data_IF_653502858919
#
_entry.id   IF_653502858919
#
_cell.length_a   1.000
_cell.length_b   1.000
_cell.length_c   1.000
_cell.angle_alpha   90.00
_cell.angle_beta   90.00
_cell.angle_gamma   90.00
#
_symmetry.space_group_name_H-M   'P 1'
#
loop_
_entity.id
_entity.type
_entity.pdbx_description
1 polymer ?
#
# COMPACT_ATOMS: atom_id res chain seq x y z
N UNK A 1 -11.45 0.89 5.55
CA UNK A 1 -12.82 1.09 6.48
C UNK A 1 -13.13 -0.50 7.13
N UNK A 2 -13.45 -1.32 6.31
CA UNK A 2 -13.76 -2.81 6.38
C UNK A 2 -12.61 -2.89 7.32
N UNK A 3 -10.92 -2.91 6.89
CA UNK A 3 -10.32 -4.09 7.65
C UNK A 3 -10.19 -3.19 9.62
N UNK A 4 -10.29 -2.21 9.77
CA UNK A 4 -9.88 -1.27 10.54
C UNK A 4 -11.35 -1.36 12.07
N UNK A 5 -12.47 -1.24 10.81
CA UNK A 5 -13.88 -1.26 11.62
C UNK A 5 -14.53 -2.39 12.11
N UNK A 6 -13.98 -3.73 11.48
CA UNK A 6 -15.07 -4.70 11.90
C UNK A 6 -13.98 -5.46 12.26
N UNK A 7 -14.46 -6.33 13.41
CA UNK A 7 -14.10 -7.37 14.09
C UNK A 7 -13.66 -8.62 13.29
N UNK A 8 -12.90 -9.22 13.90
CA UNK A 8 -11.38 -9.00 14.61
C UNK A 8 -10.00 -7.17 13.64
N UNK A 9 -10.21 -6.56 13.95
CA UNK A 9 -9.40 -5.31 13.26
C UNK A 9 -8.27 -5.87 13.26
N UNK A 10 -7.83 -5.25 11.96
CA UNK A 10 -6.11 -5.78 11.77
C UNK A 10 -5.31 -4.14 11.73
N UNK A 11 -4.15 -4.35 12.07
CA UNK A 11 -3.06 -3.01 12.38
C UNK A 11 -3.41 -3.12 10.69
N UNK A 12 -3.27 -1.64 10.09
CA UNK A 12 -3.29 -0.89 8.94
C UNK A 12 -1.76 0.22 9.34
N UNK A 13 -1.44 0.29 8.28
CA UNK A 13 -0.41 1.55 8.24
C UNK A 13 -0.47 2.01 6.40
N UNK A 14 -0.06 3.00 6.57
CA UNK A 14 -0.03 3.88 5.11
C UNK A 14 0.87 4.71 4.84
N UNK A 15 2.11 4.25 3.93
CA UNK A 15 3.37 4.52 4.17
C UNK A 15 3.19 5.38 2.15
N UNK A 16 3.90 6.62 2.28
CA UNK A 16 3.79 7.07 1.14
C UNK A 16 4.81 6.28 0.25
N UNK A 17 4.95 6.41 -1.09
CA UNK A 17 5.78 5.74 -1.56
C UNK A 17 6.61 7.19 -2.42
N UNK A 18 7.68 7.35 -2.48
CA UNK A 18 8.91 7.80 -3.31
C UNK A 18 9.06 7.42 -4.47
N UNK A 19 8.19 8.08 -5.20
CA UNK A 19 8.10 7.24 -6.99
C UNK A 19 7.73 9.22 -8.21
N UNK A 20 8.61 8.73 -9.16
CA UNK A 20 8.18 9.90 -10.32
C UNK A 20 6.96 9.75 -10.06
N UNK A 21 6.84 11.38 -11.48
CA UNK A 21 5.18 11.72 -12.09
C UNK A 21 5.15 10.11 -12.75
N UNK A 22 6.32 10.05 -13.92
CA UNK A 22 5.63 8.91 -15.38
C UNK A 22 5.61 7.71 -14.55
N UNK A 23 6.23 7.29 -13.49
CA UNK A 23 6.33 5.89 -12.94
C UNK A 23 5.15 5.62 -12.23
N UNK A 24 4.42 6.97 -11.53
CA UNK A 24 3.09 7.23 -11.16
C UNK A 24 2.09 6.63 -12.23
N UNK A 25 2.26 7.59 -13.46
CA UNK A 25 1.21 7.18 -14.37
C UNK A 25 1.41 5.79 -14.89
N UNK A 26 2.73 5.52 -15.34
CA UNK A 26 2.87 4.13 -15.70
C UNK A 26 2.19 3.12 -15.06
N UNK A 27 2.41 3.00 -13.47
CA UNK A 27 1.52 2.30 -12.83
C UNK A 27 0.15 2.09 -13.02
N UNK A 28 -0.53 2.88 -12.91
CA UNK A 28 -2.05 3.49 -13.23
C UNK A 28 -2.44 2.94 -14.25
N UNK A 29 -1.64 3.01 -15.74
CA UNK A 29 -2.70 2.97 -16.66
C UNK A 29 -2.10 1.25 -16.93
N UNK A 30 -1.03 0.98 -16.36
CA UNK A 30 -0.69 -0.97 -16.11
C UNK A 30 -2.11 -1.37 -15.63
N UNK A 31 -2.10 -0.72 -14.05
CA UNK A 31 -3.25 -1.15 -13.08
C UNK A 31 -4.45 -1.11 -13.87
N UNK A 32 -5.03 0.22 -14.98
CA UNK A 32 -6.34 -0.22 -15.56
C UNK A 32 -6.37 -1.55 -16.90
N UNK A 33 -5.14 -1.53 -17.63
CA UNK A 33 -4.83 -2.79 -18.27
C UNK A 33 -5.36 -4.10 -17.86
N UNK A 34 -4.58 -4.23 -16.32
CA UNK A 34 -5.11 -5.64 -15.55
C UNK A 34 -6.44 -5.30 -15.27
N UNK A 35 -6.71 -4.76 -15.37
CA UNK A 35 -8.35 -4.65 -14.97
C UNK A 35 -9.53 -4.66 -15.95
N UNK A 36 -8.97 -4.38 -16.99
CA UNK A 36 -9.53 -4.57 -18.19
C UNK A 36 -9.35 -6.21 -18.88
N UNK A 37 -8.48 -6.66 -18.49
CA UNK A 37 -7.70 -8.04 -18.71
C UNK A 37 -8.80 -8.90 -18.10
N UNK A 38 -8.97 -8.27 -16.82
CA UNK A 38 -9.80 -9.52 -16.24
C UNK A 38 -11.35 -9.46 -16.19
N UNK A 39 -11.61 -8.38 -16.86
CA UNK A 39 -12.83 -7.99 -17.10
C UNK A 39 -12.90 -9.35 -18.68
N UNK A 40 -11.81 -9.00 -19.64
CA UNK A 40 -12.35 -9.94 -20.70
C UNK A 40 -11.83 -11.51 -20.29
N UNK A 41 -11.14 -11.60 -19.41
CA UNK A 41 -10.51 -12.91 -19.34
C UNK A 41 -10.78 -13.14 -18.33
N UNK A 42 -11.29 -13.80 -17.42
CA UNK A 42 -11.80 -13.58 -15.90
C UNK A 42 -10.64 -15.27 -15.12
N UNK A 43 -10.18 -14.60 -14.15
CA UNK A 43 -8.92 -15.88 -13.65
C UNK A 43 -8.91 -16.03 -12.54
N UNK A 44 -8.75 -17.11 -12.04
CA UNK A 44 -9.36 -17.70 -10.47
C UNK A 44 -7.72 -17.25 -9.59
N UNK A 45 -8.79 -16.34 -8.42
CA UNK A 45 -7.63 -16.18 -7.43
C UNK A 45 -7.36 -17.17 -6.89
N UNK A 46 -5.45 -16.91 -6.51
CA UNK A 46 -4.88 -17.81 -5.60
C UNK A 46 -4.15 -17.25 -4.57
N UNK A 47 -4.69 -17.91 -3.36
CA UNK A 47 -3.44 -17.00 -2.25
C UNK A 47 -1.86 -16.78 -2.62
N UNK A 48 -1.21 -17.80 -3.09
CA UNK A 48 -0.09 -18.09 -3.15
C UNK A 48 0.72 -17.38 -4.54
N UNK A 49 -0.26 -17.33 -5.67
CA UNK A 49 0.65 -16.78 -6.76
C UNK A 49 -0.76 -15.83 -7.66
N UNK A 50 -1.61 -15.38 -7.32
CA UNK A 50 -2.39 -14.74 -8.02
C UNK A 50 -3.33 -14.15 -6.71
N UNK A 51 -2.99 -13.31 -5.78
CA UNK A 51 -3.26 -12.32 -4.98
C UNK A 51 -3.03 -10.99 -4.93
N UNK A 52 -4.09 -10.38 -4.30
CA UNK A 52 -3.39 -8.48 -4.58
C UNK A 52 -2.19 -7.89 -4.66
N UNK A 53 -1.02 -8.87 -3.64
CA UNK A 53 -0.07 -8.31 -4.07
C UNK A 53 0.96 -8.69 -4.54
N UNK A 54 1.06 -10.11 -5.64
CA UNK A 54 1.72 -10.74 -6.40
C UNK A 54 0.98 -10.15 -7.74
N UNK A 55 -0.45 -9.50 -8.15
CA UNK A 55 -1.04 -8.80 -9.02
C UNK A 55 0.07 -7.56 -9.22
N UNK A 56 0.23 -6.52 -7.74
CA UNK A 56 1.10 -5.47 -8.39
C UNK A 56 2.19 -5.54 -8.73
N UNK A 57 2.84 -6.90 -8.42
CA UNK A 57 4.35 -6.83 -8.88
C UNK A 57 4.22 -7.42 -10.14
N UNK A 58 3.34 -7.71 -10.79
CA UNK A 58 3.43 -8.39 -12.33
C UNK A 58 3.09 -7.46 -13.19
N UNK A 59 3.03 -6.10 -12.65
CA UNK A 59 2.83 -5.32 -13.50
C UNK A 59 4.15 -4.66 -14.22
N UNK A 60 3.87 -4.60 -15.70
CA UNK A 60 4.96 -4.22 -16.91
C UNK A 60 5.76 -3.06 -16.20
N UNK A 61 5.75 -2.03 -15.41
CA UNK A 61 5.84 -0.71 -14.64
C UNK A 61 7.02 -1.24 -13.97
N UNK A 62 6.76 -2.89 -13.30
CA UNK A 62 7.22 -2.79 -12.66
C UNK A 62 8.05 -4.10 -11.91
N UNK A 63 8.53 -4.48 -13.64
CA UNK A 63 8.99 -5.85 -13.84
C UNK A 63 10.30 -6.06 -12.62
N UNK A 64 10.18 -6.63 -11.22
CA UNK A 64 10.94 -7.19 -10.55
C UNK A 64 10.73 -8.64 -10.04
N UNK A 65 11.91 -9.57 -9.91
CA UNK A 65 11.90 -10.65 -9.70
C UNK A 65 11.25 -10.93 -7.87
N UNK A 66 9.70 -11.39 -8.20
CA UNK A 66 8.91 -12.31 -7.50
C UNK A 66 10.49 -12.31 -6.02
N UNK A 67 9.99 -11.99 -5.38
CA UNK A 67 10.98 -12.06 -3.83
C UNK A 67 9.65 -12.64 -3.04
N UNK A 68 9.79 -13.94 -2.75
CA UNK A 68 9.39 -15.08 -1.89
C UNK A 68 8.81 -13.94 -0.38
N UNK A 69 9.72 -12.86 0.21
CA UNK A 69 9.27 -12.34 0.85
C UNK A 69 7.85 -11.12 0.86
N UNK A 70 7.70 -11.00 -0.54
CA UNK A 70 6.67 -10.14 -0.48
C UNK A 70 5.48 -11.07 -0.57
N UNK A 71 5.57 -12.73 -0.88
CA UNK A 71 4.62 -13.94 -0.74
C UNK A 71 4.46 -14.06 0.87
N UNK A 72 5.13 -13.78 1.65
CA UNK A 72 5.20 -13.76 3.12
C UNK A 72 4.35 -12.22 4.20
N UNK A 73 3.92 -11.48 3.37
CA UNK A 73 3.36 -10.52 3.86
C UNK A 73 3.97 -9.79 4.92
N UNK A 74 4.66 -10.51 5.40
CA UNK A 74 4.71 -9.96 7.32
C UNK A 74 5.80 -8.72 7.27
N UNK A 75 6.80 -8.55 5.58
CA UNK A 75 8.09 -7.43 5.99
C UNK A 75 8.25 -6.63 4.60
N UNK A 76 6.86 -6.79 4.14
CA UNK A 76 7.39 -5.79 2.72
C UNK A 76 7.01 -4.71 2.72
N UNK A 77 6.80 -3.75 3.78
CA UNK A 77 7.15 -2.46 4.33
C UNK A 77 8.96 -1.84 4.47
N UNK A 78 9.38 -3.20 5.39
CA UNK A 78 10.59 -2.97 5.87
C UNK A 78 11.54 -3.35 4.04
N UNK A 79 10.69 -4.32 3.36
CA UNK A 79 11.58 -4.35 1.95
C UNK A 79 11.69 -3.45 1.24
N UNK A 80 10.85 -3.00 1.14
CA UNK A 80 10.17 -1.44 0.42
C UNK A 80 11.27 -0.47 1.14
N UNK A 81 11.26 -0.03 2.26
CA UNK A 81 12.30 1.33 3.29
C UNK A 81 13.89 0.84 2.82
N UNK A 82 14.27 -0.59 2.74
CA UNK A 82 15.44 -1.07 2.51
C UNK A 82 15.75 -1.01 1.07
N UNK A 83 14.81 -1.28 0.19
CA UNK A 83 14.84 -0.51 -0.98
C UNK A 83 14.80 1.08 -2.02
N UNK A 84 14.60 1.96 -0.57
CA UNK A 84 14.56 3.31 -0.92
C UNK A 84 13.45 3.56 -1.59
N UNK A 85 12.20 2.92 -1.26
CA UNK A 85 11.32 3.30 -2.28
C UNK A 85 9.97 3.72 -1.03
N UNK A 86 10.55 4.15 -0.05
CA UNK A 86 9.89 4.62 1.16
C UNK A 86 10.43 5.72 1.78
N UNK A 87 9.77 7.03 1.93
CA UNK A 87 10.26 7.83 3.01
C UNK A 87 12.02 7.87 3.82
N UNK A 88 12.78 8.39 3.41
CA UNK A 88 14.11 7.60 4.14
C UNK A 88 15.23 8.85 5.11
N UNK A 89 13.54 9.59 4.99
CA UNK A 89 14.02 11.40 6.26
C UNK A 89 14.34 10.50 7.26
N UNK A 90 13.71 9.96 7.70
CA UNK A 90 13.53 9.36 9.01
C UNK A 90 13.97 7.46 9.39
N UNK A 91 14.47 7.42 10.66
CA UNK A 91 14.53 5.55 10.76
C UNK A 91 13.55 4.96 10.55
N UNK A 92 13.36 3.73 10.01
CA UNK A 92 12.44 2.53 9.74
C UNK A 92 11.43 2.56 10.86
N UNK A 93 11.00 2.27 12.25
CA UNK A 93 11.02 2.28 13.34
C UNK A 93 9.76 3.09 13.65
N UNK A 94 10.95 4.87 13.48
CA UNK A 94 9.53 5.91 13.06
C UNK A 94 8.58 6.11 12.64
N UNK A 95 9.58 5.98 11.16
CA UNK A 95 8.23 5.66 9.29
C UNK A 95 7.18 5.11 10.02
N UNK A 96 7.59 3.58 10.79
CA UNK A 96 5.89 2.61 10.75
C UNK A 96 5.52 3.22 11.57
N UNK A 97 5.72 4.21 13.18
CA UNK A 97 5.18 4.62 13.72
C UNK A 97 4.19 5.65 13.66
N UNK A 98 4.38 6.34 12.31
CA UNK A 98 3.60 7.59 12.13
C UNK A 98 3.22 7.14 10.66
N UNK A 99 2.88 5.93 10.20
CA UNK A 99 2.30 5.33 9.44
C UNK A 99 1.61 4.34 10.08
N UNK A 100 1.10 4.47 10.58
CA UNK A 100 -0.28 3.48 11.56
C UNK A 100 -1.40 4.31 11.46
N UNK A 101 -2.56 3.39 10.99
CA UNK A 101 -3.35 4.15 10.49
C UNK A 101 -4.48 3.46 11.80
N UNK A 102 -4.40 2.06 12.04
CA UNK A 102 -5.50 1.83 12.33
C UNK A 102 -6.97 3.03 13.53
N UNK A 103 -5.93 3.59 14.25
CA UNK A 103 -6.70 4.33 15.23
C UNK A 103 -7.36 6.02 14.75
N UNK A 104 -6.63 5.92 13.58
CA UNK A 104 -7.09 7.49 12.75
C UNK A 104 -8.09 7.06 12.26
N UNK A 105 -8.05 5.61 11.73
CA UNK A 105 -9.16 5.02 10.61
C UNK A 105 -10.69 4.99 11.98
N UNK A 106 -10.20 4.03 12.86
CA UNK A 106 -11.24 4.21 13.58
C UNK A 106 -12.23 5.20 14.34
N UNK A 107 -11.13 6.14 14.45
CA UNK A 107 -12.03 7.91 14.80
C UNK A 107 -12.59 8.77 13.57
N UNK A 108 -12.46 8.12 12.61
CA UNK A 108 -12.77 8.86 10.96
C UNK A 108 -13.87 8.85 10.91
N UNK A 109 -14.92 9.73 10.81
CA UNK A 109 -16.24 9.91 10.03
C UNK A 109 -16.48 9.00 8.68
N UNK A 110 -17.35 8.70 8.78
CA UNK A 110 -17.59 8.25 7.07
C UNK A 110 -16.99 8.78 5.73
N UNK A 111 -17.99 9.69 6.00
CA UNK A 111 -18.06 10.89 4.99
C UNK A 111 -16.33 11.83 5.21
N UNK A 112 -16.22 12.22 4.16
CA UNK A 112 -14.79 12.64 3.71
C UNK A 112 -13.52 11.70 4.69
N UNK A 113 -14.08 10.67 4.67
CA UNK A 113 -12.99 9.57 5.28
C UNK A 113 -11.70 9.85 4.50
N UNK A 114 -10.97 8.98 3.30
CA UNK A 114 -10.02 9.91 2.94
C UNK A 114 -9.42 10.80 2.81
N UNK A 115 -9.66 12.32 3.53
CA UNK A 115 -9.36 13.32 3.07
C UNK A 115 -8.75 13.64 4.60
N UNK A 116 -9.83 12.78 5.67
CA UNK A 116 -9.43 13.20 7.52
C UNK A 116 -8.24 12.30 7.78
N UNK A 117 -7.68 11.49 6.89
CA UNK A 117 -6.51 10.12 7.00
C UNK A 117 -5.78 10.78 6.61
N UNK A 118 -5.51 11.43 5.57
CA UNK A 118 -4.68 12.32 4.55
C UNK A 118 -4.06 13.33 5.60
N UNK A 119 -5.10 14.69 6.30
CA UNK A 119 -4.69 15.38 6.61
C UNK A 119 -4.51 15.03 7.89
N UNK A 120 -4.80 13.99 8.62
CA UNK A 120 -4.12 13.56 10.13
C UNK A 120 -2.81 12.94 10.19
N UNK A 121 -2.15 12.19 9.10
CA UNK A 121 -1.10 11.52 9.09
C UNK A 121 -0.28 12.64 8.05
N UNK A 122 -0.49 13.68 7.59
CA UNK A 122 0.39 14.59 6.89
C UNK A 122 0.80 15.56 8.43
N UNK A 123 -0.14 15.82 9.40
CA UNK A 123 -0.06 16.60 11.03
C UNK A 123 1.13 15.68 11.81
N UNK A 124 0.60 14.42 11.51
CA UNK A 124 1.77 13.63 12.33
C UNK A 124 3.34 13.46 11.57
N UNK A 125 3.60 13.77 10.65
CA UNK A 125 4.93 13.85 10.26
C UNK A 125 5.25 15.62 10.33
N UNK A 126 4.55 16.99 10.65
CA UNK A 126 5.32 18.37 10.69
C UNK A 126 4.79 18.67 12.28
N UNK A 127 4.18 17.62 12.89
CA UNK A 127 4.91 17.99 14.71
C UNK A 127 5.51 17.20 14.74
N UNK A 128 7.04 16.96 14.56
CA UNK A 128 7.98 16.34 15.00
C UNK A 128 9.41 17.57 14.52
#
# INVERSE_FOLDING_TARGET
LRRTKCAPSQEAHLYRLVTTPEDRRATFLDYVHEINSLHETPRWYNGLCMNCTTTFYRLPSRQRRCDWRVLANARLDRALYSAGRLDQSMPFPELRRCAFLTDIANSAPAEGFGDHIRCELERRRHDR
#
